data_IF_088463340401
#
_entry.id   IF_088463340401
#
_cell.length_a   1.000
_cell.length_b   1.000
_cell.length_c   1.000
_cell.angle_alpha   90.00
_cell.angle_beta   90.00
_cell.angle_gamma   90.00
#
_symmetry.space_group_name_H-M   'P 1'
#
loop_
_entity.id
_entity.type
_entity.pdbx_description
1 polymer ?
#
# COMPACT_ATOMS: atom_id res chain seq x y z
N UNK A 1 -10.10 -6.90 1.17
CA UNK A 1 -10.60 -8.09 1.29
C UNK A 1 -12.21 -8.65 1.32
N UNK A 2 -13.01 -9.54 0.50
CA UNK A 2 -13.87 -10.48 0.79
C UNK A 2 -13.84 -11.43 2.19
N UNK A 3 -12.30 -11.16 2.61
CA UNK A 3 -12.12 -12.29 3.77
C UNK A 3 -11.22 -11.33 4.53
N UNK A 4 -11.36 -11.23 5.67
CA UNK A 4 -10.42 -10.39 6.23
C UNK A 4 -8.69 -11.75 6.75
N UNK A 5 -7.71 -10.45 6.70
CA UNK A 5 -6.49 -11.84 6.98
C UNK A 5 -6.83 -12.65 8.62
N UNK A 6 -6.06 -13.40 8.18
CA UNK A 6 -6.04 -14.11 9.25
C UNK A 6 -4.76 -13.67 10.87
N UNK A 7 -4.99 -13.52 12.29
CA UNK A 7 -4.46 -13.45 13.04
C UNK A 7 -4.08 -14.48 13.87
N UNK A 8 -2.61 -14.27 14.47
CA UNK A 8 -2.20 -15.33 15.27
C UNK A 8 -2.17 -14.78 16.62
N UNK A 9 -3.08 -14.56 17.03
CA UNK A 9 -3.05 -13.39 18.43
C UNK A 9 -2.51 -14.56 19.54
N UNK A 10 -3.92 -15.69 19.61
CA UNK A 10 -4.23 -16.35 20.63
C UNK A 10 -2.71 -17.64 20.77
N UNK A 11 -2.64 -18.23 19.98
CA UNK A 11 -1.94 -18.83 20.04
C UNK A 11 -0.07 -18.93 19.17
N UNK A 12 -0.26 -17.46 19.08
CA UNK A 12 1.47 -17.57 17.89
C UNK A 12 1.07 -18.01 16.49
N UNK A 13 1.88 -18.39 15.79
CA UNK A 13 1.71 -19.15 13.83
C UNK A 13 1.92 -20.85 14.54
N UNK A 14 1.54 -21.02 13.29
CA UNK A 14 1.72 -22.31 13.08
C UNK A 14 2.84 -23.17 13.39
N UNK A 15 2.96 -24.67 14.20
CA UNK A 15 4.39 -25.09 14.42
C UNK A 15 4.80 -25.50 13.08
N UNK A 16 4.22 -25.77 12.05
CA UNK A 16 4.34 -25.98 10.58
C UNK A 16 5.22 -25.05 9.73
N UNK A 17 4.44 -24.24 10.25
CA UNK A 17 4.97 -22.28 9.38
C UNK A 17 6.23 -22.08 10.29
N UNK A 18 6.32 -22.43 11.31
CA UNK A 18 7.95 -21.97 12.20
C UNK A 18 8.92 -22.95 11.57
N UNK A 19 8.40 -24.44 11.40
CA UNK A 19 9.47 -25.55 11.26
C UNK A 19 10.02 -25.43 9.81
N UNK A 20 9.31 -24.59 8.88
CA UNK A 20 9.55 -24.33 7.36
C UNK A 20 10.52 -23.06 7.67
N UNK A 21 9.90 -22.18 8.30
CA UNK A 21 11.31 -20.98 8.42
C UNK A 21 12.43 -20.84 9.18
N UNK A 22 12.09 -21.84 10.32
CA UNK A 22 13.67 -22.18 10.78
C UNK A 22 14.21 -23.30 9.79
N UNK A 23 14.07 -24.07 8.69
CA UNK A 23 14.82 -24.95 8.26
C UNK A 23 15.33 -23.87 6.86
N UNK A 24 14.46 -22.98 6.61
CA UNK A 24 14.88 -22.04 5.46
C UNK A 24 15.61 -20.98 5.80
N UNK A 25 15.79 -20.59 6.83
CA UNK A 25 16.41 -19.35 7.64
C UNK A 25 17.71 -19.95 8.44
N UNK A 26 17.79 -21.33 8.40
CA UNK A 26 18.37 -21.71 9.28
C UNK A 26 18.59 -20.98 10.27
N UNK A 27 18.05 -20.75 10.69
CA UNK A 27 17.83 -20.27 12.92
C UNK A 27 16.96 -20.64 13.60
N UNK A 28 17.20 -20.98 14.52
CA UNK A 28 16.16 -21.34 15.47
C UNK A 28 15.04 -20.05 15.53
N UNK A 29 13.77 -20.28 15.78
CA UNK A 29 12.75 -18.84 16.29
C UNK A 29 12.61 -19.04 17.63
N UNK A 30 12.37 -18.23 18.30
CA UNK A 30 11.90 -18.01 19.99
C UNK A 30 10.91 -16.96 19.70
N UNK A 31 9.87 -16.77 20.68
CA UNK A 31 8.65 -15.59 21.01
C UNK A 31 7.56 -17.02 20.64
N UNK A 32 7.30 -16.19 19.04
CA UNK A 32 6.06 -17.31 18.74
C UNK A 32 5.15 -16.82 18.96
N UNK A 33 4.64 -15.36 19.54
CA UNK A 33 3.64 -15.15 20.65
C UNK A 33 2.93 -13.70 20.09
N UNK A 34 1.71 -13.32 20.92
CA UNK A 34 1.58 -11.95 20.50
C UNK A 34 2.22 -11.15 21.63
N UNK A 35 2.99 -9.87 21.11
CA UNK A 35 3.70 -9.12 21.80
C UNK A 35 3.89 -8.11 21.29
N UNK A 36 4.15 -7.33 22.95
CA UNK A 36 4.39 -5.51 22.08
C UNK A 36 6.44 -5.44 21.72
N UNK A 37 6.55 -5.03 20.61
CA UNK A 37 7.98 -5.20 19.88
C UNK A 37 8.97 -4.86 20.79
N UNK A 38 9.01 -3.94 21.58
CA UNK A 38 9.55 -3.18 22.70
C UNK A 38 9.71 -4.53 23.82
N UNK A 39 8.99 -5.18 24.50
CA UNK A 39 8.72 -5.58 25.75
C UNK A 39 9.61 -7.42 25.15
N UNK A 40 9.05 -7.85 23.97
CA UNK A 40 9.65 -9.14 23.38
C UNK A 40 11.07 -8.89 23.22
N UNK A 41 11.82 -7.56 22.61
CA UNK A 41 13.17 -7.44 22.88
C UNK A 41 13.46 -7.46 24.50
N UNK A 42 13.35 -6.81 24.84
CA UNK A 42 14.11 -6.89 26.45
C UNK A 42 13.52 -7.85 26.85
N UNK A 43 12.61 -9.08 26.58
CA UNK A 43 12.43 -10.49 27.31
C UNK A 43 13.57 -11.49 26.63
N UNK A 44 13.93 -11.53 25.61
CA UNK A 44 14.27 -12.12 24.38
C UNK A 44 15.73 -11.83 24.24
N UNK A 45 16.19 -10.60 23.73
CA UNK A 45 17.34 -9.81 23.61
C UNK A 45 18.65 -10.20 23.60
N UNK A 46 18.73 -10.70 24.98
CA UNK A 46 19.91 -11.65 25.60
C UNK A 46 20.00 -12.89 24.71
N UNK A 47 18.98 -13.89 24.73
CA UNK A 47 18.98 -15.37 23.96
C UNK A 47 19.17 -15.16 22.81
N UNK A 48 18.46 -14.00 22.01
CA UNK A 48 18.89 -13.87 20.25
C UNK A 48 20.60 -13.45 19.96
N UNK A 49 20.89 -13.02 21.04
CA UNK A 49 22.21 -12.02 21.24
C UNK A 49 23.54 -13.56 21.13
N UNK A 50 22.94 -14.25 22.22
CA UNK A 50 23.75 -15.34 22.55
C UNK A 50 23.43 -16.69 22.09
N UNK A 51 22.46 -16.96 20.83
CA UNK A 51 22.28 -18.32 20.37
C UNK A 51 21.92 -18.20 19.36
N UNK A 52 22.16 -16.80 18.35
CA UNK A 52 21.76 -16.83 17.15
C UNK A 52 20.30 -16.83 16.50
N UNK A 53 19.25 -17.17 17.35
CA UNK A 53 18.11 -17.36 17.40
C UNK A 53 17.56 -16.09 16.59
N UNK A 54 16.58 -16.41 15.95
CA UNK A 54 15.11 -15.25 15.13
C UNK A 54 14.10 -14.99 16.18
N UNK A 55 14.04 -13.45 17.13
CA UNK A 55 12.79 -13.23 17.56
C UNK A 55 11.95 -13.47 16.42
N UNK A 56 10.72 -14.07 16.52
CA UNK A 56 9.44 -13.95 15.94
C UNK A 56 8.37 -13.77 16.76
N UNK A 57 7.34 -13.01 16.01
CA UNK A 57 6.31 -12.59 17.45
C UNK A 57 4.86 -11.86 16.43
N UNK A 58 3.45 -11.76 16.60
CA UNK A 58 2.99 -10.86 16.31
C UNK A 58 1.77 -10.09 16.90
N UNK A 59 1.22 -9.06 16.41
CA UNK A 59 0.31 -8.50 17.49
C UNK A 59 -1.10 -8.59 16.96
N UNK A 60 -2.05 -7.42 17.71
CA UNK A 60 -3.70 -7.50 17.42
C UNK A 60 -3.35 -7.70 15.39
N UNK A 61 -2.87 -6.97 14.84
CA UNK A 61 -2.74 -7.18 13.15
C UNK A 61 -3.15 -8.28 13.01
N UNK A 62 -2.90 -8.54 11.49
CA UNK A 62 -2.57 -9.37 10.82
C UNK A 62 -0.94 -9.35 10.55
N UNK A 63 0.02 -9.84 11.21
CA UNK A 63 1.36 -9.42 11.09
C UNK A 63 2.25 -10.75 11.70
N UNK A 64 3.32 -10.66 10.82
CA UNK A 64 4.65 -11.46 11.04
C UNK A 64 5.59 -10.66 11.65
N UNK A 65 6.39 -9.99 13.18
CA UNK A 65 6.88 -9.45 12.98
C UNK A 65 8.83 -10.26 13.41
N UNK A 66 9.72 -9.62 13.03
CA UNK A 66 10.96 -10.79 12.81
C UNK A 66 12.23 -9.43 13.38
N UNK A 67 12.35 -9.72 14.72
CA UNK A 67 13.48 -9.26 15.13
C UNK A 67 15.05 -9.69 15.61
N UNK A 68 16.11 -8.64 14.97
CA UNK A 68 17.73 -9.57 15.04
C UNK A 68 18.24 -8.10 15.32
N UNK A 69 19.27 -7.94 15.97
CA UNK A 69 20.15 -7.06 16.40
C UNK A 69 21.11 -7.26 15.43
N UNK A 70 21.44 -5.73 14.87
CA UNK A 70 22.12 -5.62 13.55
C UNK A 70 23.26 -5.96 14.16
N UNK A 71 24.21 -6.46 14.94
CA UNK A 71 25.63 -6.54 15.59
C UNK A 71 26.19 -7.74 15.73
N UNK A 72 24.78 -8.54 16.04
CA UNK A 72 24.91 -10.03 15.68
C UNK A 72 24.25 -10.87 15.11
N UNK A 73 23.67 -10.82 14.83
CA UNK A 73 22.39 -11.06 13.49
C UNK A 73 22.60 -10.75 12.12
N UNK A 74 23.01 -9.64 11.92
CA UNK A 74 23.09 -8.63 11.02
C UNK A 74 21.80 -8.38 10.04
N UNK A 75 21.52 -7.10 9.36
CA UNK A 75 20.75 -6.86 8.48
C UNK A 75 20.23 -7.27 7.10
N UNK A 76 21.46 -8.00 6.90
CA UNK A 76 21.43 -9.10 5.43
C UNK A 76 20.19 -9.89 5.95
N UNK A 77 21.12 -10.33 6.67
CA UNK A 77 20.12 -11.94 7.05
C UNK A 77 19.28 -11.44 7.63
N UNK A 78 18.60 -10.41 8.50
CA UNK A 78 17.27 -10.29 9.11
C UNK A 78 16.32 -9.93 7.97
N UNK A 79 16.70 -8.94 6.87
CA UNK A 79 16.12 -8.75 5.93
C UNK A 79 15.51 -10.24 4.91
N UNK A 80 17.07 -11.17 4.71
CA UNK A 80 16.99 -12.59 4.31
C UNK A 80 15.29 -13.30 4.31
N UNK A 81 15.90 -13.23 5.99
CA UNK A 81 14.27 -14.02 6.86
C UNK A 81 13.26 -13.85 6.81
N UNK A 82 12.96 -12.46 6.91
CA UNK A 82 12.15 -11.41 6.34
C UNK A 82 11.07 -11.94 5.11
N UNK A 83 12.33 -11.74 3.75
CA UNK A 83 11.77 -12.38 2.95
C UNK A 83 11.43 -13.72 2.53
N UNK A 84 11.90 -14.76 3.05
CA UNK A 84 11.81 -16.06 3.23
C UNK A 84 9.89 -16.15 4.19
N UNK A 85 10.25 -15.53 4.94
CA UNK A 85 8.97 -15.68 5.64
C UNK A 85 7.49 -14.75 4.94
N UNK A 86 8.03 -13.23 4.18
CA UNK A 86 6.87 -13.29 3.48
C UNK A 86 6.37 -14.34 2.58
N UNK A 87 7.43 -14.94 1.32
CA UNK A 87 6.90 -16.13 0.70
C UNK A 87 6.73 -16.81 1.06
N UNK A 88 6.62 -17.64 2.53
CA UNK A 88 5.76 -18.60 3.59
C UNK A 88 4.83 -18.45 3.46
N UNK A 89 4.27 -16.67 3.67
CA UNK A 89 2.86 -16.47 4.22
C UNK A 89 2.43 -15.79 2.82
N UNK A 90 2.92 -16.23 1.95
CA UNK A 90 2.09 -16.08 0.77
C UNK A 90 0.64 -17.08 1.11
N UNK A 91 1.08 -18.32 1.20
CA UNK A 91 -0.17 -19.68 1.64
C UNK A 91 -1.27 -19.31 2.05
N UNK A 92 -2.36 -19.71 2.07
CA UNK A 92 -3.74 -19.51 2.69
C UNK A 92 -4.04 -19.77 3.50
N UNK A 93 -3.27 -20.88 4.03
CA UNK A 93 -3.89 -21.17 5.18
C UNK A 93 -2.47 -19.97 6.42
N UNK A 94 -1.37 -19.63 6.12
CA UNK A 94 -0.30 -18.92 6.51
C UNK A 94 -0.38 -17.34 6.22
N UNK A 95 -1.53 -17.16 5.58
CA UNK A 95 -1.50 -15.61 5.01
C UNK A 95 -1.66 -14.37 5.49
N UNK A 96 -0.82 -13.48 6.38
CA UNK A 96 -0.66 -12.69 6.90
C UNK A 96 -0.73 -11.24 5.99
N UNK A 97 -1.12 -10.01 6.47
CA UNK A 97 -0.86 -8.72 5.97
C UNK A 97 0.67 -8.04 5.58
N UNK A 98 1.54 -8.56 6.08
CA UNK A 98 2.95 -7.59 6.09
C UNK A 98 3.40 -8.80 7.14
N UNK A 99 4.66 -9.09 6.45
CA UNK A 99 6.03 -9.58 7.14
C UNK A 99 6.95 -8.03 7.39
N UNK A 100 7.61 -7.86 8.89
CA UNK A 100 8.22 -6.43 9.33
C UNK A 100 9.55 -7.33 9.68
N UNK A 101 10.61 -6.48 9.03
CA UNK A 101 11.55 -6.56 10.42
C UNK A 101 12.01 -5.78 11.01
N UNK A 102 12.05 -5.80 12.29
CA UNK A 102 12.69 -4.94 13.52
C UNK A 102 13.81 -5.15 13.94
N UNK A 103 14.80 -4.51 13.38
CA UNK A 103 16.20 -4.53 13.62
C UNK A 103 15.90 -3.37 14.93
N UNK A 104 17.33 -3.76 15.91
CA UNK A 104 17.58 -3.39 17.17
C UNK A 104 19.20 -3.46 17.67
N UNK A 105 19.72 -2.83 18.37
CA UNK A 105 20.89 -2.55 18.87
C UNK A 105 20.98 -2.72 20.68
N UNK A 106 22.07 -2.74 20.64
CA UNK A 106 22.13 -2.71 22.73
C UNK A 106 22.71 -4.55 22.64
N UNK A 107 23.24 -4.18 23.88
CA UNK A 107 24.05 -6.01 24.83
C UNK A 107 23.37 -6.83 25.93
N UNK A 108 22.77 -5.71 26.46
CA UNK A 108 22.05 -6.33 27.40
C UNK A 108 20.35 -5.87 27.80
N UNK A 109 19.64 -6.22 28.51
CA UNK A 109 18.35 -5.90 28.63
C UNK A 109 18.53 -4.06 29.42
N UNK A 110 17.27 -3.85 29.29
CA UNK A 110 17.32 -2.02 29.76
C UNK A 110 18.36 -1.37 28.96
N UNK A 111 19.03 -2.03 27.74
CA UNK A 111 19.88 -1.10 26.40
C UNK A 111 19.25 -1.73 25.24
N UNK A 112 18.55 -2.15 24.85
CA UNK A 112 17.89 -2.54 23.93
C UNK A 112 16.97 -0.71 23.25
N UNK A 113 17.41 -0.64 21.81
CA UNK A 113 16.79 0.09 21.25
C UNK A 113 16.67 -0.36 20.07
N UNK A 114 15.09 -0.10 19.55
CA UNK A 114 15.40 -0.25 17.53
C UNK A 114 15.48 0.81 16.72
N UNK A 115 15.99 0.61 16.13
CA UNK A 115 16.78 1.16 14.83
C UNK A 115 15.60 1.76 13.98
N UNK A 116 15.74 2.75 12.97
CA UNK A 116 15.44 2.98 11.77
C UNK A 116 14.96 2.30 10.59
N UNK A 117 16.31 0.92 10.76
CA UNK A 117 16.35 0.39 9.70
C UNK A 117 15.27 -0.54 9.34
N UNK A 118 13.77 -0.71 10.15
CA UNK A 118 12.76 -1.37 9.78
C UNK A 118 12.31 -1.46 8.49
N UNK A 119 11.93 -2.44 8.04
CA UNK A 119 11.20 -2.67 6.77
C UNK A 119 10.29 -3.41 6.68
N UNK A 120 9.04 -3.23 6.06
CA UNK A 120 8.24 -3.62 5.95
C UNK A 120 7.56 -4.45 4.66
N UNK A 121 7.31 -5.65 4.44
CA UNK A 121 7.17 -6.58 3.33
C UNK A 121 5.56 -6.53 3.27
N UNK A 122 5.50 -5.72 2.79
CA UNK A 122 3.68 -5.72 2.44
C UNK A 122 3.78 -7.37 1.21
N UNK A 123 2.00 -7.41 1.19
CA UNK A 123 1.35 -8.84 0.66
C UNK A 123 1.34 -7.87 -0.62
N UNK A 124 1.64 -8.84 -1.66
CA UNK A 124 1.72 -8.50 -3.58
C UNK A 124 0.27 -8.31 -3.43
N UNK A 125 0.12 -7.95 -5.04
CA UNK A 125 -1.41 -8.12 -4.95
C UNK A 125 -1.54 -9.76 -5.51
N UNK A 126 -2.36 -10.47 -4.96
CA UNK A 126 -2.74 -11.56 -5.42
C UNK A 126 -3.07 -12.01 -6.67
N UNK A 127 -3.22 -11.54 -7.49
CA UNK A 127 -3.54 -11.13 -9.07
C UNK A 127 -3.05 -10.13 -9.98
N UNK A 128 -2.81 -10.23 -10.93
CA UNK A 128 -2.91 -9.49 -12.42
C UNK A 128 -3.83 -7.61 -11.87
N UNK A 129 -3.17 -7.09 -11.93
CA UNK A 129 -3.84 -5.67 -11.58
C UNK A 129 -3.69 -4.66 -13.14
N UNK A 130 -4.53 -3.89 -12.66
CA UNK A 130 -5.08 -2.73 -14.06
C UNK A 130 -3.50 -2.45 -14.30
N UNK A 131 -2.66 -2.22 -13.24
CA UNK A 131 -1.32 -1.67 -13.43
C UNK A 131 -0.11 -2.61 -14.42
N UNK A 132 -0.43 -3.81 -14.16
CA UNK A 132 0.06 -5.21 -14.98
C UNK A 132 -0.61 -4.65 -16.26
N UNK A 133 -1.54 -4.70 -16.60
CA UNK A 133 -2.22 -4.72 -18.22
C UNK A 133 -1.81 -3.60 -18.60
N UNK A 134 -1.52 -2.36 -18.12
CA UNK A 134 -1.15 -1.30 -19.01
C UNK A 134 0.39 -1.55 -19.02
N UNK A 135 1.25 -1.41 -18.29
CA UNK A 135 2.99 -1.92 -18.32
C UNK A 135 3.26 -3.30 -19.47
N UNK A 136 2.34 -4.22 -19.35
CA UNK A 136 2.13 -5.12 -20.48
C UNK A 136 1.77 -4.80 -21.81
N UNK A 137 0.90 -3.99 -22.34
CA UNK A 137 0.73 -3.04 -23.03
C UNK A 137 1.75 -2.17 -23.79
N UNK A 138 2.82 -1.61 -22.60
CA UNK A 138 4.17 -1.00 -23.39
C UNK A 138 4.10 0.37 -23.11
N UNK A 139 2.91 0.71 -21.76
CA UNK A 139 2.80 2.18 -21.39
C UNK A 139 2.92 2.48 -20.07
N UNK A 140 3.35 3.69 -19.80
CA UNK A 140 4.25 4.28 -18.44
C UNK A 140 3.06 4.08 -17.85
N UNK A 141 3.23 3.76 -16.46
CA UNK A 141 2.58 3.47 -15.24
C UNK A 141 3.56 4.10 -14.26
N UNK A 142 2.89 5.18 -13.95
CA UNK A 142 3.97 6.03 -13.00
C UNK A 142 3.48 6.47 -11.72
N UNK A 143 4.02 5.59 -10.75
CA UNK A 143 3.41 5.98 -9.19
C UNK A 143 3.95 6.52 -8.39
N UNK A 144 2.61 7.81 -7.60
CA UNK A 144 3.36 8.76 -6.40
C UNK A 144 2.76 8.73 -5.39
N UNK A 145 3.67 8.74 -4.50
CA UNK A 145 3.49 8.58 -2.88
C UNK A 145 3.98 7.27 -2.60
N UNK A 146 2.73 6.63 -1.84
CA UNK A 146 2.71 5.01 -1.07
C UNK A 146 2.33 4.26 -2.84
N UNK A 147 2.21 4.37 -3.22
CA UNK A 147 1.44 3.40 -4.98
C UNK A 147 2.58 1.98 -5.23
N UNK A 148 3.65 2.45 -4.94
CA UNK A 148 4.69 1.62 -5.19
C UNK A 148 4.98 0.70 -4.28
N UNK A 149 4.72 0.87 -3.30
CA UNK A 149 4.88 0.11 -1.80
C UNK A 149 3.42 -0.44 -1.41
N UNK A 150 2.22 0.17 -1.88
CA UNK A 150 0.53 -0.58 -2.04
C UNK A 150 1.16 -1.77 -2.80
N UNK A 151 1.64 -1.64 -4.09
CA UNK A 151 1.57 -2.81 -5.19
C UNK A 151 2.90 -3.53 -5.28
N UNK A 152 4.24 -3.08 -4.18
CA UNK A 152 5.09 -3.78 -4.03
C UNK A 152 5.87 -4.05 -5.41
N UNK A 153 5.84 -2.97 -6.19
CA UNK A 153 5.65 -2.45 -7.38
C UNK A 153 5.77 -3.30 -8.45
N UNK A 154 4.43 -4.03 -8.02
CA UNK A 154 3.77 -4.76 -9.39
C UNK A 154 3.46 -4.10 -10.46
N UNK A 155 3.71 -4.37 -11.41
CA UNK A 155 3.12 -2.81 -12.41
C UNK A 155 3.65 -1.94 -12.76
N UNK A 156 4.22 -1.34 -11.76
CA UNK A 156 5.18 0.02 -11.87
C UNK A 156 6.11 0.48 -12.88
N UNK A 157 6.10 1.28 -13.41
CA UNK A 157 7.77 1.88 -14.69
C UNK A 157 7.97 2.52 -13.82
N UNK A 158 7.79 3.55 -12.92
CA UNK A 158 8.44 4.77 -12.64
C UNK A 158 7.62 5.00 -11.18
N UNK A 159 8.64 5.64 -10.71
CA UNK A 159 7.87 5.65 -8.90
C UNK A 159 8.63 7.23 -8.26
N UNK A 160 8.19 7.79 -7.92
CA UNK A 160 8.09 9.34 -7.04
C UNK A 160 7.79 9.17 -5.68
N UNK A 161 9.18 9.43 -4.55
CA UNK A 161 8.42 9.01 -3.50
C UNK A 161 7.65 10.70 -3.30
N UNK A 162 6.71 10.97 -2.31
CA UNK A 162 6.25 12.06 -1.60
C UNK A 162 6.42 12.78 0.10
N UNK A 163 6.60 13.44 0.07
CA UNK A 163 6.66 14.12 1.71
C UNK A 163 5.39 14.14 2.55
N UNK A 164 4.38 14.94 1.20
CA UNK A 164 3.26 15.28 1.82
C UNK A 164 2.03 15.25 0.52
N UNK A 165 1.10 15.23 1.00
CA UNK A 165 -0.03 15.32 -0.16
C UNK A 165 0.48 17.16 -1.12
N UNK A 166 1.08 17.72 -0.22
CA UNK A 166 1.14 19.13 -1.07
C UNK A 166 2.55 18.82 -2.21
N UNK A 167 3.80 18.10 -1.94
CA UNK A 167 4.41 17.63 -2.20
C UNK A 167 3.95 16.42 -3.40
N UNK A 168 3.21 15.51 -3.45
CA UNK A 168 2.82 14.41 -4.42
C UNK A 168 1.77 15.49 -5.16
N UNK A 169 0.77 16.34 -5.13
CA UNK A 169 0.54 17.63 -6.11
C UNK A 169 1.36 17.80 -7.17
N UNK A 170 2.89 18.53 -6.30
CA UNK A 170 3.67 19.61 -7.07
C UNK A 170 4.21 18.28 -8.00
N UNK A 171 4.28 17.21 -7.94
CA UNK A 171 5.43 15.86 -8.68
C UNK A 171 4.19 15.77 -9.50
N UNK A 172 2.89 15.54 -9.40
CA UNK A 172 1.84 15.13 -10.42
C UNK A 172 1.95 16.85 -11.73
N UNK A 173 1.99 17.63 -11.14
CA UNK A 173 2.07 18.58 -11.92
C UNK A 173 3.11 18.57 -13.27
N UNK A 174 4.14 18.07 -12.64
CA UNK A 174 5.22 18.33 -13.34
C UNK A 174 5.53 17.37 -14.17
N UNK A 175 4.74 15.67 -13.74
CA UNK A 175 4.33 14.87 -14.45
C UNK A 175 3.37 15.11 -15.57
N UNK A 176 2.57 15.65 -15.64
CA UNK A 176 1.58 16.23 -16.55
C UNK A 176 2.66 16.86 -17.71
N UNK A 177 3.58 17.95 -17.51
CA UNK A 177 4.28 18.63 -18.58
C UNK A 177 5.46 17.74 -19.40
N UNK A 178 5.19 16.66 -18.73
CA UNK A 178 6.51 15.22 -19.27
C UNK A 178 5.72 14.68 -20.58
N UNK A 179 6.03 14.20 -21.50
CA UNK A 179 5.76 13.34 -22.11
C UNK A 179 5.83 11.98 -22.06
N UNK A 180 4.37 11.67 -21.81
CA UNK A 180 4.41 10.18 -21.52
C UNK A 180 3.08 9.68 -21.87
N UNK A 181 2.74 8.38 -21.86
CA UNK A 181 1.57 7.57 -22.68
C UNK A 181 1.32 6.29 -21.90
N UNK A 182 0.19 7.06 -20.98
CA UNK A 182 0.11 5.88 -19.80
C UNK A 182 -0.88 6.45 -18.95
N UNK A 183 -0.52 5.95 -17.36
CA UNK A 183 -1.35 5.94 -16.14
C UNK A 183 -0.26 6.99 -14.84
N UNK A 184 -0.44 8.40 -14.68
CA UNK A 184 -0.15 8.53 -13.46
C UNK A 184 -0.95 7.85 -11.85
N UNK A 185 -0.53 7.55 -11.18
CA UNK A 185 -1.42 6.86 -10.20
C UNK A 185 -0.70 7.93 -8.86
N UNK A 186 -1.17 8.52 -8.24
CA UNK A 186 -1.12 9.34 -6.96
C UNK A 186 -2.01 9.12 -6.27
N UNK A 187 -1.23 8.76 -4.80
CA UNK A 187 -1.60 8.43 -3.67
C UNK A 187 -1.79 9.66 -2.13
N UNK A 188 -2.32 10.70 -2.34
CA UNK A 188 -2.23 11.36 -1.57
C UNK A 188 -2.37 11.44 0.42
N UNK A 189 -1.29 11.24 1.15
CA UNK A 189 -1.38 10.32 2.35
C UNK A 189 -2.16 11.16 3.52
N UNK A 190 -1.82 12.47 3.35
CA UNK A 190 -1.87 13.31 4.88
C UNK A 190 -3.61 12.80 4.83
N UNK A 191 -4.74 12.74 4.03
CA UNK A 191 -5.71 13.21 4.39
C UNK A 191 -6.38 11.83 5.66
N UNK A 192 -5.51 10.59 5.37
CA UNK A 192 -6.01 9.58 5.79
C UNK A 192 -4.77 9.69 7.32
N UNK A 193 -3.50 9.91 7.03
CA UNK A 193 -2.46 9.49 8.03
C UNK A 193 -1.98 11.10 8.93
N UNK A 194 -2.41 12.36 8.68
CA UNK A 194 -2.32 13.26 9.48
C UNK A 194 -3.54 13.55 10.11
N UNK A 195 -5.10 13.50 9.11
CA UNK A 195 -6.20 14.42 9.45
C UNK A 195 -7.73 12.84 10.10
N UNK A 196 -7.42 11.67 9.46
CA UNK A 196 -7.91 10.77 9.19
C UNK A 196 -8.17 10.15 10.70
N UNK A 197 -7.06 9.30 10.46
CA UNK A 197 -6.44 8.48 11.66
C UNK A 197 -6.54 9.51 13.09
N UNK A 198 -6.20 10.61 13.11
CA UNK A 198 -5.47 11.88 14.08
C UNK A 198 -7.15 12.10 14.52
N UNK A 199 -8.63 11.65 13.99
CA UNK A 199 -9.74 12.61 14.28
C UNK A 199 -9.46 14.32 14.60
N UNK A 200 -9.10 14.50 13.41
CA UNK A 200 -9.08 16.10 13.28
C UNK A 200 -10.06 16.51 12.25
N UNK A 201 -10.87 16.84 12.19
CA UNK A 201 -12.09 17.28 11.03
C UNK A 201 -11.66 18.45 10.38
N UNK A 202 -11.18 19.43 11.59
CA UNK A 202 -10.77 21.11 10.90
C UNK A 202 -9.54 20.39 9.84
N UNK A 203 -8.59 19.89 10.45
CA UNK A 203 -7.28 19.60 9.67
C UNK A 203 -7.70 18.91 8.26
N UNK A 204 -8.87 17.92 7.94
CA UNK A 204 -9.06 17.59 7.74
C UNK A 204 -9.87 18.47 6.12
N UNK A 205 -11.23 19.03 6.65
CA UNK A 205 -11.37 20.26 5.94
C UNK A 205 -10.24 20.97 5.55
N UNK A 206 -9.63 21.71 5.91
CA UNK A 206 -8.15 22.36 5.57
C UNK A 206 -7.24 21.24 3.95
N UNK A 207 -7.27 20.52 4.92
CA UNK A 207 -6.66 19.67 3.53
C UNK A 207 -7.02 19.78 1.92
N UNK A 208 -8.65 19.72 2.04
CA UNK A 208 -9.66 19.40 1.40
C UNK A 208 -10.04 21.11 0.55
N UNK A 209 -9.03 22.37 1.15
CA UNK A 209 -9.55 23.33 0.39
C UNK A 209 -7.98 23.60 0.01
N UNK A 210 -6.93 23.12 0.62
CA UNK A 210 -5.59 23.39 -0.07
C UNK A 210 -5.71 22.43 -1.31
N UNK A 211 -5.99 21.28 -1.28
CA UNK A 211 -6.34 20.72 -2.50
C UNK A 211 -7.40 21.60 -3.68
N UNK A 212 -8.66 21.59 -3.89
CA UNK A 212 -9.26 22.69 -4.29
C UNK A 212 -8.60 23.98 -4.95
N UNK A 213 -7.54 24.56 -3.97
CA UNK A 213 -7.10 25.27 -4.66
C UNK A 213 -6.02 25.26 -5.34
N UNK A 214 -5.47 24.07 -5.09
CA UNK A 214 -4.40 23.67 -6.63
C UNK A 214 -4.94 22.68 -8.12
N UNK A 215 -6.57 22.45 -7.54
CA UNK A 215 -6.60 21.38 -8.33
C UNK A 215 -6.80 22.51 -10.02
N UNK A 216 -7.05 23.42 -9.93
CA UNK A 216 -6.72 24.09 -11.47
C UNK A 216 -5.59 24.20 -12.05
N UNK A 217 -4.14 23.97 -11.23
CA UNK A 217 -3.19 23.77 -11.69
C UNK A 217 -2.74 22.89 -12.23
N UNK A 218 -3.13 21.70 -11.72
CA UNK A 218 -3.06 20.41 -12.39
C UNK A 218 -3.77 20.17 -13.56
N UNK A 219 -5.06 21.07 -13.68
CA UNK A 219 -6.06 20.83 -14.95
C UNK A 219 -5.29 21.76 -16.11
N UNK A 220 -4.63 22.97 -15.68
CA UNK A 220 -3.44 23.60 -16.43
C UNK A 220 -2.79 22.93 -17.37
N UNK A 221 -2.24 21.89 -16.24
CA UNK A 221 -0.70 21.35 -16.81
C UNK A 221 -1.11 19.78 -17.93
N UNK A 222 -2.38 19.44 -17.55
CA UNK A 222 -3.23 18.54 -18.27
C UNK A 222 -3.16 19.07 -20.09
N UNK A 223 -2.79 17.99 -20.97
CA UNK A 223 -3.40 17.80 -22.36
C UNK A 223 -4.56 18.13 -22.69
N UNK A 224 -5.20 18.08 -24.10
CA UNK A 224 -6.14 18.09 -24.31
C UNK A 224 -7.04 16.47 -24.07
N UNK A 225 -5.81 15.62 -24.66
CA UNK A 225 -6.24 14.10 -24.36
C UNK A 225 -6.00 13.41 -22.75
N UNK A 226 -5.54 14.07 -21.77
CA UNK A 226 -5.37 13.58 -20.73
C UNK A 226 -7.11 13.93 -20.08
N UNK A 227 -6.96 12.56 -18.94
CA UNK A 227 -8.26 12.28 -18.14
C UNK A 227 -7.83 12.23 -16.84
N UNK A 228 -8.64 13.26 -15.88
CA UNK A 228 -8.08 12.96 -14.26
C UNK A 228 -9.46 12.55 -14.41
N UNK A 229 -9.26 11.45 -12.85
CA UNK A 229 -9.96 10.50 -12.06
C UNK A 229 -9.59 11.07 -10.51
N UNK A 230 -10.60 11.53 -10.04
CA UNK A 230 -10.52 11.93 -8.58
C UNK A 230 -11.27 10.87 -7.95
N UNK A 231 -10.45 10.07 -6.91
CA UNK A 231 -11.70 8.56 -5.67
C UNK A 231 -10.73 9.14 -4.77
N UNK A 232 -11.14 8.37 -3.52
CA UNK A 232 -10.73 7.98 -2.47
C UNK A 232 -10.48 6.60 -2.86
N UNK A 233 -9.65 5.89 -1.75
CA UNK A 233 -9.07 4.27 -1.67
C UNK A 233 -10.48 3.48 -0.84
N UNK A 234 -10.63 4.51 -0.23
CA UNK A 234 -11.87 4.01 1.51
C UNK A 234 -12.11 5.20 2.12
N UNK A 235 -13.05 4.87 2.85
CA UNK A 235 -13.48 5.90 4.14
C UNK A 235 -12.76 6.13 5.30
N UNK A 236 -12.43 7.47 6.22
CA UNK A 236 -11.73 7.98 7.34
C UNK A 236 -12.63 8.92 7.51
N UNK A 237 -13.83 8.64 7.98
CA UNK A 237 -14.45 9.60 8.82
C UNK A 237 -13.48 10.32 9.95
N UNK A 238 -13.13 11.49 10.00
CA UNK A 238 -12.31 12.10 11.07
C UNK A 238 -13.26 12.35 12.54
N UNK A 239 -14.72 12.37 12.46
CA UNK A 239 -15.54 12.23 13.76
C UNK A 239 -15.97 11.05 14.02
N UNK A 240 -15.47 9.70 13.12
CA UNK A 240 -15.79 8.42 14.11
C UNK A 240 -15.61 7.70 14.76
N UNK A 241 -16.04 7.50 16.00
CA UNK A 241 -15.63 6.66 17.21
C UNK A 241 -14.68 5.82 16.98
N UNK A 242 -13.11 5.51 17.84
CA UNK A 242 -12.33 4.29 17.04
C UNK A 242 -11.16 4.97 16.27
N UNK A 243 -10.07 3.90 15.93
CA UNK A 243 -9.01 4.63 15.12
C UNK A 243 -8.91 3.48 13.49
N UNK A 244 -9.88 2.77 13.22
CA UNK A 244 -9.32 2.38 12.46
C UNK A 244 -10.59 2.79 10.90
N UNK A 245 -10.17 2.20 9.54
CA UNK A 245 -10.99 2.90 8.72
C UNK A 245 -12.13 3.11 8.62
N UNK A 246 -13.23 4.10 7.96
CA UNK A 246 -14.60 4.30 8.23
C UNK A 246 -15.17 2.88 6.52
N UNK A 247 -16.28 3.20 6.67
CA UNK A 247 -17.33 2.62 5.47
C UNK A 247 -18.09 3.05 4.38
N UNK A 248 -17.60 4.53 4.45
CA UNK A 248 -18.62 4.85 3.72
C UNK A 248 -18.50 4.71 2.15
N UNK A 249 -19.47 4.86 1.31
CA UNK A 249 -19.24 4.93 -0.60
C UNK A 249 -18.05 6.16 -1.19
N UNK A 250 -16.97 5.40 -1.70
CA UNK A 250 -16.49 6.45 -2.20
C UNK A 250 -17.24 7.30 -3.05
N UNK A 251 -16.20 8.04 -3.35
CA UNK A 251 -16.72 9.07 -4.90
C UNK A 251 -15.83 8.90 -5.76
N UNK A 252 -15.85 8.93 -7.27
CA UNK A 252 -15.76 8.93 -8.19
C UNK A 252 -15.76 9.92 -9.43
N UNK A 253 -14.86 10.79 -9.36
CA UNK A 253 -14.93 12.33 -10.20
C UNK A 253 -13.95 12.36 -11.49
N UNK A 254 -14.54 12.48 -12.62
CA UNK A 254 -13.82 12.33 -13.40
C UNK A 254 -14.08 13.17 -14.58
N UNK A 255 -12.66 13.80 -15.07
CA UNK A 255 -13.18 15.02 -15.88
C UNK A 255 -12.10 15.10 -17.17
N UNK A 256 -11.97 15.77 -18.63
CA UNK A 256 -11.27 15.78 -19.49
C UNK A 256 -12.21 16.25 -20.56
N UNK A 257 -10.88 16.78 -21.91
CA UNK A 257 -12.21 17.31 -22.90
C UNK A 257 -12.97 16.18 -23.97
N UNK A 258 -12.44 15.25 -23.98
CA UNK A 258 -13.15 14.44 -24.56
C UNK A 258 -14.30 13.43 -23.58
N UNK A 259 -14.61 13.47 -22.58
CA UNK A 259 -15.50 13.35 -21.58
C UNK A 259 -16.87 14.12 -21.87
N UNK A 260 -18.11 13.17 -21.67
CA UNK A 260 -19.36 13.80 -21.61
C UNK A 260 -19.42 14.71 -20.34
N UNK A 261 -20.59 15.80 -20.57
CA UNK A 261 -20.31 16.30 -19.64
C UNK A 261 -21.71 16.34 -18.56
N UNK A 262 -22.02 16.08 -17.29
CA UNK A 262 -22.91 16.00 -16.48
C UNK A 262 -23.40 14.30 -16.14
N UNK A 263 -22.67 13.76 -16.70
CA UNK A 263 -23.10 12.22 -16.77
C UNK A 263 -23.04 11.62 -14.95
N UNK A 264 -24.21 11.29 -14.65
CA UNK A 264 -24.16 10.35 -13.39
C UNK A 264 -23.72 8.63 -13.74
N UNK A 265 -22.55 8.48 -12.85
CA UNK A 265 -22.75 7.28 -12.83
C UNK A 265 -23.22 5.92 -12.28
N UNK A 266 -24.08 6.89 -11.27
CA UNK A 266 -24.67 6.25 -10.20
C UNK A 266 -23.68 5.39 -9.13
N UNK A 267 -24.20 4.41 -8.41
CA UNK A 267 -23.32 3.75 -7.31
C UNK A 267 -23.25 2.42 -8.33
N UNK A 268 -21.69 2.14 -7.96
CA UNK A 268 -21.33 1.11 -8.63
C UNK A 268 -20.67 -0.29 -7.82
N UNK A 269 -20.59 -1.22 -8.37
CA UNK A 269 -20.42 -2.55 -7.43
C UNK A 269 -19.16 -2.53 -6.83
N UNK A 270 -18.26 -2.16 -7.68
CA UNK A 270 -16.55 -2.43 -7.37
C UNK A 270 -15.70 -1.16 -7.30
N UNK A 271 -14.36 -0.87 -6.81
CA UNK A 271 -13.66 -0.13 -6.79
C UNK A 271 -13.00 -0.16 -7.95
N UNK A 272 -12.86 -1.92 -8.61
CA UNK A 272 -12.43 -2.40 -10.13
C UNK A 272 -12.74 -1.47 -11.26
N UNK A 273 -14.26 -1.16 -11.13
CA UNK A 273 -14.43 -0.71 -12.28
C UNK A 273 -13.67 0.80 -12.94
N UNK A 274 -12.90 1.33 -11.83
CA UNK A 274 -12.33 2.67 -12.01
C UNK A 274 -11.11 1.89 -12.75
N UNK A 275 -10.07 0.96 -12.33
CA UNK A 275 -8.98 0.11 -13.24
C UNK A 275 -8.83 -0.15 -13.99
N UNK A 276 -10.40 -1.29 -14.74
CA UNK A 276 -10.73 -1.71 -15.45
C UNK A 276 -11.30 -0.30 -16.77
N UNK A 277 -12.09 0.77 -16.49
CA UNK A 277 -12.27 1.94 -17.38
C UNK A 277 -11.16 2.80 -17.69
N UNK A 278 -10.09 2.85 -17.01
CA UNK A 278 -8.72 3.02 -17.40
C UNK A 278 -7.86 2.30 -18.41
N UNK A 279 -7.65 1.05 -17.87
CA UNK A 279 -7.09 0.37 -18.89
C UNK A 279 -7.91 -0.03 -20.20
N UNK A 280 -9.40 0.11 -20.83
CA UNK A 280 -9.97 -0.07 -21.40
C UNK A 280 -9.87 1.25 -22.39
N UNK A 281 -9.86 2.33 -21.95
CA UNK A 281 -9.51 3.62 -22.88
C UNK A 281 -8.32 3.50 -23.18
N UNK A 282 -7.15 3.58 -22.33
CA UNK A 282 -5.64 3.67 -23.08
C UNK A 282 -5.38 2.87 -23.67
N UNK A 283 -5.89 1.59 -23.43
CA UNK A 283 -5.59 0.25 -24.36
C UNK A 283 -6.79 0.44 -25.42
N UNK A 284 -7.32 1.21 -25.44
CA UNK A 284 -8.41 1.31 -27.08
C UNK A 284 -8.94 -0.52 -27.04
N UNK A 285 -9.50 -0.70 -25.78
CA UNK A 285 -10.06 -2.02 -25.53
C UNK A 285 -9.11 -3.22 -25.25
N UNK A 286 -7.88 -3.45 -25.98
CA UNK A 286 -6.87 -4.15 -26.23
C UNK A 286 -6.52 -4.72 -24.83
N UNK A 287 -6.65 -4.55 -23.89
CA UNK A 287 -6.18 -5.16 -22.32
C UNK A 287 -7.65 -5.27 -21.65
N UNK A 288 -7.73 -6.15 -20.54
CA UNK A 288 -8.34 -6.13 -19.34
C UNK A 288 -8.08 -6.32 -18.50
N UNK A 289 -8.60 -6.15 -17.16
CA UNK A 289 -8.89 -6.77 -16.02
C UNK A 289 -9.47 -7.59 -15.61
N UNK A 290 -8.89 -8.77 -14.42
CA UNK A 290 -9.40 -10.02 -14.08
C UNK A 290 -11.17 -9.27 -13.55
N UNK A 291 -11.41 -8.64 -13.01
CA UNK A 291 -12.85 -7.58 -12.25
C UNK A 291 -12.78 -6.30 -12.62
N UNK A 292 -14.31 -5.74 -12.76
CA UNK A 292 -14.39 -4.54 -13.27
C UNK A 292 -15.25 -4.35 -14.16
N UNK A 293 -16.15 -3.61 -14.62
CA UNK A 293 -16.81 -3.30 -15.68
C UNK A 293 -16.27 -1.90 -15.74
N UNK A 294 -16.11 -1.65 -17.72
CA UNK A 294 -15.67 -0.25 -18.06
C UNK A 294 -16.93 0.57 -18.46
N UNK A 295 -16.44 1.75 -17.76
CA UNK A 295 -17.55 2.78 -17.90
C UNK A 295 -17.10 3.71 -19.04
N UNK A 296 -16.12 3.14 -19.98
CA UNK A 296 -16.22 4.25 -21.33
C UNK A 296 -16.84 4.62 -22.25
N UNK A 297 -17.96 3.17 -22.31
CA UNK A 297 -19.08 4.38 -22.96
C UNK A 297 -19.96 5.14 -22.56
N UNK A 298 -20.00 5.03 -21.25
CA UNK A 298 -20.79 6.14 -20.17
C UNK A 298 -20.16 7.22 -20.46
N UNK A 299 -18.74 7.53 -20.42
CA UNK A 299 -18.26 8.49 -20.12
C UNK A 299 -17.38 9.56 -21.45
N UNK A 300 -16.94 9.13 -22.49
CA UNK A 300 -16.61 8.90 -23.48
C UNK A 300 -17.69 9.67 -24.69
N UNK A 301 -17.08 11.08 -25.40
CA UNK A 301 -18.21 11.27 -26.26
C UNK A 301 -17.81 10.66 -27.73
N UNK A 302 -19.24 10.35 -28.19
CA UNK A 302 -18.93 9.44 -29.58
C UNK A 302 -18.39 10.84 -30.32
N UNK A 303 -17.55 9.85 -31.25
CA UNK A 303 -16.34 10.48 -32.11
C UNK A 303 -17.13 10.89 -33.19
N UNK A 304 -17.47 12.44 -33.55
CA UNK A 304 -18.55 12.82 -34.63
C UNK A 304 -17.67 12.89 -35.91
N UNK A 305 -18.16 11.27 -36.16
CA UNK A 305 -17.71 10.88 -37.97
C UNK A 305 -17.82 11.88 -39.13
#
# INVERSE_FOLDING_TARGET
>A
TQKPFITFTETGFPKELIDELEKRCGKRVIGNKSASGTEIIEELGEEEINTGAMIVYTSADSVMQICGNEETFDLVNLYRCCEIARELTMKDEWRVGRVIARPYVGKKKGAFKRTSNRHDYALKPTGRTALNALKDAGLDVIGVGKINDIFCGEGITQTYHSDSSVHGMQQTIDICKKDFHGLCFVNLVDFDALWGHRRNPEGYGKAIEEFDVRLPEIRKAMKPDDMLILCSDHGNDPIHSGWDHTREHIFGLMTGDQLKKGVDLGTRSTFADIGETVTDIITEGRKKTPIGESMRELILQEDEG
#
